data_IF_162244722512
#
_entry.id   IF_162244722512
#
_cell.length_a   1.000
_cell.length_b   1.000
_cell.length_c   1.000
_cell.angle_alpha   90.00
_cell.angle_beta   90.00
_cell.angle_gamma   90.00
#
_symmetry.space_group_name_H-M   'P 1'
#
loop_
_entity.id
_entity.type
_entity.pdbx_description
1 polymer ?
#
# COMPACT_ATOMS: atom_id res chain seq x y z
N UNK A 1 5.26 7.25 16.00
CA UNK A 1 3.78 8.39 15.76
C UNK A 1 3.59 8.01 14.77
N UNK A 2 1.90 8.03 15.15
CA UNK A 2 0.90 7.37 13.68
C UNK A 2 1.03 9.37 13.35
N UNK A 3 0.96 8.87 11.61
CA UNK A 3 0.56 10.55 11.26
C UNK A 3 -1.23 10.47 10.83
N UNK A 4 -2.13 10.49 11.78
CA UNK A 4 -3.48 10.83 11.50
C UNK A 4 -3.68 11.73 10.25
N UNK A 5 -2.93 13.01 10.22
CA UNK A 5 -3.13 14.00 9.47
C UNK A 5 -2.63 13.50 8.24
N UNK A 6 -1.54 12.64 7.53
CA UNK A 6 -1.55 11.94 5.87
C UNK A 6 -2.45 11.20 5.82
N UNK A 7 -2.95 10.29 6.74
CA UNK A 7 -4.07 9.47 6.58
C UNK A 7 -5.58 10.22 6.06
N UNK A 8 -6.02 11.24 6.63
CA UNK A 8 -6.27 12.22 6.55
C UNK A 8 -6.97 12.84 5.03
N UNK A 9 -5.43 13.06 4.81
CA UNK A 9 -5.07 14.12 3.70
C UNK A 9 -5.41 13.11 2.61
N UNK A 10 -5.03 11.15 2.72
CA UNK A 10 -5.49 10.46 1.65
C UNK A 10 -6.57 10.08 1.36
N UNK A 11 -7.00 9.85 2.47
CA UNK A 11 -8.95 9.87 2.71
C UNK A 11 -9.39 10.95 1.54
N UNK A 12 -8.85 11.73 2.39
CA UNK A 12 -9.78 13.29 1.20
C UNK A 12 -9.58 13.00 -0.74
N UNK A 13 -8.12 13.01 -0.75
CA UNK A 13 -7.51 13.04 -1.75
C UNK A 13 -8.33 11.69 -2.88
N UNK A 14 -8.23 10.34 -2.19
CA UNK A 14 -8.69 9.43 -2.79
C UNK A 14 -9.76 8.77 -3.00
N UNK A 15 -10.58 10.27 -1.98
CA UNK A 15 -12.42 9.86 -2.24
C UNK A 15 -12.66 10.88 -3.11
N UNK A 16 -11.89 11.93 -3.80
CA UNK A 16 -11.96 12.77 -4.40
C UNK A 16 -12.11 12.58 -6.17
N UNK A 17 -11.10 11.36 -6.17
CA UNK A 17 -10.95 10.97 -7.42
C UNK A 17 -12.64 10.12 -7.85
N UNK A 18 -12.91 10.57 -9.68
CA UNK A 18 -13.44 9.92 -9.99
C UNK A 18 -14.19 8.63 -10.16
N UNK A 19 -12.39 7.78 -10.06
CA UNK A 19 -12.96 6.41 -10.88
C UNK A 19 -12.72 5.38 -8.90
N UNK A 20 -13.38 6.42 -7.91
CA UNK A 20 -12.79 5.68 -6.64
C UNK A 20 -14.71 5.36 -6.04
N UNK A 21 -15.19 4.39 -6.03
CA UNK A 21 -16.14 4.09 -5.68
C UNK A 21 -16.56 3.41 -4.21
N UNK A 22 -15.15 3.47 -3.45
CA UNK A 22 -15.38 3.54 -1.96
C UNK A 22 -13.70 3.05 -1.50
N UNK A 23 -13.66 3.92 -0.39
CA UNK A 23 -12.43 4.26 0.60
C UNK A 23 -13.08 3.46 1.85
N UNK A 24 -12.49 2.73 2.55
CA UNK A 24 -12.45 2.09 4.10
C UNK A 24 -11.73 1.98 4.80
N UNK A 25 -11.09 1.70 6.09
CA UNK A 25 -10.03 1.70 6.63
C UNK A 25 -10.05 0.02 7.15
N UNK A 26 -9.59 -1.07 6.64
CA UNK A 26 -9.70 -2.34 7.10
C UNK A 26 -9.10 -2.66 8.33
N UNK A 27 -9.05 -3.35 9.17
CA UNK A 27 -8.32 -3.97 9.84
C UNK A 27 -8.25 -5.29 10.17
N UNK A 28 -6.69 -5.75 9.75
CA UNK A 28 -5.78 -6.60 9.57
C UNK A 28 -5.90 -7.57 10.67
N UNK A 29 -6.26 -7.54 12.17
CA UNK A 29 -5.58 -8.01 13.59
C UNK A 29 -4.39 -7.73 13.37
N UNK A 30 -3.46 -8.50 13.55
CA UNK A 30 -2.39 -8.66 13.90
C UNK A 30 -1.18 -8.05 12.82
N UNK A 31 -1.61 -7.82 11.77
CA UNK A 31 -0.94 -7.19 10.81
C UNK A 31 -1.22 -5.85 10.38
N UNK A 32 -2.19 -5.51 11.41
CA UNK A 32 -2.30 -3.85 11.40
C UNK A 32 -3.90 -3.29 10.51
N UNK A 33 -3.58 -2.72 10.01
CA UNK A 33 -4.85 -1.92 9.46
C UNK A 33 -3.90 -1.18 7.70
N UNK A 34 -5.13 -1.54 7.05
CA UNK A 34 -4.85 -0.80 5.31
C UNK A 34 -5.91 0.11 5.16
N UNK A 35 -5.67 0.94 4.13
CA UNK A 35 -6.73 1.89 3.88
C UNK A 35 -6.47 0.93 2.17
N UNK A 36 -8.51 0.47 2.11
CA UNK A 36 -8.73 -0.12 0.80
C UNK A 36 -9.43 0.76 0.15
N UNK A 37 -9.14 0.79 -0.99
CA UNK A 37 -9.77 1.61 -2.02
C UNK A 37 -10.39 0.64 -3.03
N UNK A 38 -12.11 0.90 -3.65
CA UNK A 38 -12.58 0.23 -4.66
C UNK A 38 -12.92 0.89 -5.94
N UNK A 39 -12.11 0.84 -6.88
CA UNK A 39 -12.16 1.50 -7.97
C UNK A 39 -13.89 0.68 -9.27
N UNK A 40 -14.33 1.77 -9.92
CA UNK A 40 -15.52 1.43 -11.08
C UNK A 40 -15.41 0.62 -11.66
N UNK A 41 -14.03 -0.09 -11.84
CA UNK A 41 -13.35 -1.39 -12.74
C UNK A 41 -13.68 -2.66 -12.10
N UNK A 42 -13.99 -2.51 -10.38
CA UNK A 42 -13.73 -3.52 -9.86
C UNK A 42 -12.67 -3.86 -8.71
N UNK A 43 -11.33 -3.12 -9.26
CA UNK A 43 -10.11 -3.43 -8.55
C UNK A 43 -10.16 -2.75 -7.45
N UNK A 44 -9.62 -3.43 -6.56
CA UNK A 44 -9.29 -3.00 -5.28
C UNK A 44 -7.73 -3.24 -4.69
N UNK A 45 -7.57 -1.78 -4.31
CA UNK A 45 -6.06 -1.81 -3.66
C UNK A 45 -5.94 -1.70 -1.97
N UNK A 46 -5.14 -2.02 -1.66
CA UNK A 46 -4.91 -2.09 0.18
C UNK A 46 -3.48 -1.18 0.24
N UNK A 47 -3.94 -0.04 0.73
CA UNK A 47 -2.48 0.58 1.14
C UNK A 47 -1.89 0.49 2.35
N UNK A 48 -0.97 0.25 2.80
CA UNK A 48 -0.37 0.46 4.28
C UNK A 48 0.93 1.39 4.21
N UNK A 49 -0.15 2.27 4.60
CA UNK A 49 1.01 3.21 5.63
C UNK A 49 1.68 3.53 6.65
N UNK A 50 2.60 3.28 6.86
CA UNK A 50 4.02 3.31 7.48
C UNK A 50 4.91 4.63 7.77
N UNK A 51 5.06 4.67 8.66
CA UNK A 51 6.10 5.96 9.37
C UNK A 51 7.39 5.74 8.98
N UNK A 52 7.90 5.53 8.05
CA UNK A 52 9.13 4.78 7.42
C UNK A 52 9.41 3.35 6.99
N UNK A 53 10.02 3.76 6.34
CA UNK A 53 10.56 2.48 5.10
C UNK A 53 11.36 1.61 6.45
N UNK A 54 10.93 0.60 6.29
CA UNK A 54 11.83 -0.55 7.00
C UNK A 54 13.25 -0.33 7.21
N UNK A 55 14.39 -0.49 8.26
CA UNK A 55 16.04 -1.06 7.69
C UNK A 55 16.47 -1.44 6.92
N UNK A 56 15.09 -2.20 6.17
CA UNK A 56 15.47 -2.63 4.46
C UNK A 56 15.10 -2.38 3.96
N UNK A 57 14.74 -1.01 3.50
CA UNK A 57 14.35 -0.14 2.34
C UNK A 57 15.87 -0.08 1.61
N UNK A 58 15.68 -0.19 0.30
CA UNK A 58 16.80 -0.35 -0.38
C UNK A 58 18.08 0.89 -0.28
N UNK A 59 18.95 0.29 -0.30
CA UNK A 59 20.18 1.09 0.09
C UNK A 59 20.57 2.20 -1.56
N UNK A 60 20.79 3.32 -1.47
CA UNK A 60 20.52 3.85 -2.77
C UNK A 60 21.75 4.37 -2.89
N UNK A 61 22.81 3.59 -2.43
CA UNK A 61 23.93 3.76 -2.70
C UNK A 61 24.93 2.69 -3.82
N UNK A 62 23.65 1.33 -3.87
CA UNK A 62 23.37 0.14 -4.54
C UNK A 62 22.79 0.25 -6.04
N UNK A 63 23.69 -0.02 -6.94
CA UNK A 63 22.73 -0.39 -7.64
C UNK A 63 21.24 -1.23 -8.17
N UNK A 64 20.25 -0.31 -8.74
CA UNK A 64 18.71 -1.39 -8.76
C UNK A 64 19.39 -2.73 -8.90
N UNK A 65 18.58 -3.28 -8.27
CA UNK A 65 18.26 -4.97 -8.56
C UNK A 65 17.04 -5.12 -8.67
N UNK A 66 17.20 -5.81 -9.52
CA UNK A 66 15.91 -6.64 -10.57
C UNK A 66 15.50 -8.18 -9.70
N UNK A 67 14.95 -8.18 -8.63
CA UNK A 67 15.04 -9.76 -7.91
C UNK A 67 13.46 -10.16 -9.04
N UNK A 68 13.77 -10.92 -9.87
CA UNK A 68 13.16 -12.07 -10.73
C UNK A 68 12.95 -13.36 -9.65
N UNK A 69 12.47 -13.76 -8.89
CA UNK A 69 11.72 -14.86 -8.40
C UNK A 69 11.17 -15.84 -9.67
N UNK A 70 12.18 -16.33 -10.24
CA UNK A 70 11.62 -17.92 -10.93
C UNK A 70 11.19 -18.84 -10.02
N UNK A 71 10.07 -18.92 -9.86
CA UNK A 71 9.06 -20.51 -9.50
C UNK A 71 9.82 -21.66 -10.40
N UNK A 72 10.91 -22.04 -10.11
CA UNK A 72 11.30 -23.76 -10.42
C UNK A 72 10.00 -24.57 -10.44
N UNK A 73 9.23 -24.48 -11.21
CA UNK A 73 8.41 -25.27 -11.21
C UNK A 73 8.65 -26.55 -12.34
N UNK A 74 8.82 -27.83 -11.96
CA UNK A 74 9.11 -28.92 -12.37
C UNK A 74 10.26 -29.75 -12.93
N UNK A 75 10.69 -30.59 -12.13
CA UNK A 75 10.87 -32.19 -12.66
C UNK A 75 11.06 -33.16 -11.83
#
# INVERSE_FOLDING_TARGET
>A
MRNPRFIDLFEQIVSAWPEVVKYERVELGKEGAVQRVTFTDGIEIDFRIVNGAPDSGDDATQPEKIVTKYDKQVR
#
